data_IF_450308303357
#
_entry.id   IF_450308303357
#
_cell.length_a   1.000
_cell.length_b   1.000
_cell.length_c   1.000
_cell.angle_alpha   90.00
_cell.angle_beta   90.00
_cell.angle_gamma   90.00
#
_symmetry.space_group_name_H-M   'P 1'
#
loop_
_entity.id
_entity.type
_entity.pdbx_description
1 polymer ?
#
# COMPACT_ATOMS: atom_id res chain seq x y z
N UNK A 1 -1.39 -14.08 -2.68
CA UNK A 1 -0.44 -13.85 -2.66
C UNK A 1 -0.04 -12.57 -3.50
N UNK A 2 0.62 -11.43 -2.54
CA UNK A 2 1.20 -10.64 -2.92
C UNK A 2 1.93 -9.81 -3.98
N UNK A 3 2.60 -10.61 -4.26
CA UNK A 3 3.65 -10.74 -5.09
C UNK A 3 3.74 -12.25 -5.95
N UNK A 4 3.02 -12.16 -7.02
CA UNK A 4 2.58 -13.25 -7.76
C UNK A 4 3.91 -13.41 -8.84
N UNK A 5 3.87 -12.56 -9.36
CA UNK A 5 4.88 -12.55 -10.41
C UNK A 5 6.28 -12.94 -10.59
N UNK A 6 7.11 -13.17 -11.75
CA UNK A 6 8.39 -13.54 -11.70
C UNK A 6 9.25 -12.54 -11.33
N UNK A 7 9.07 -10.98 -12.02
CA UNK A 7 9.72 -9.80 -11.71
C UNK A 7 9.11 -9.33 -10.11
N UNK A 8 9.18 -10.08 -8.82
CA UNK A 8 8.47 -9.43 -7.86
C UNK A 8 9.69 -10.69 -7.07
N UNK A 9 10.16 -11.28 -7.54
CA UNK A 9 11.53 -12.40 -7.06
C UNK A 9 11.94 -11.98 -6.07
N UNK A 10 12.71 -10.51 -6.09
CA UNK A 10 13.71 -10.17 -4.99
C UNK A 10 12.55 -9.41 -4.11
N UNK A 11 11.64 -8.82 -4.27
CA UNK A 11 10.76 -8.17 -3.34
C UNK A 11 10.08 -9.34 -2.63
N UNK A 12 10.10 -10.71 -3.41
CA UNK A 12 9.33 -11.41 -2.49
C UNK A 12 10.67 -12.90 -1.28
N UNK A 13 12.18 -12.38 -1.93
CA UNK A 13 13.21 -12.95 -1.46
C UNK A 13 13.10 -12.15 0.20
N UNK A 14 13.35 -10.97 -0.18
CA UNK A 14 13.34 -10.44 1.17
C UNK A 14 12.00 -10.38 2.08
N UNK A 15 10.87 -10.10 1.37
CA UNK A 15 10.01 -10.27 2.72
C UNK A 15 10.24 -11.74 3.62
N UNK A 16 10.41 -12.87 2.43
CA UNK A 16 10.56 -13.92 3.26
C UNK A 16 11.61 -13.87 4.36
N UNK A 17 12.95 -13.28 4.13
CA UNK A 17 13.88 -13.24 4.30
C UNK A 17 13.72 -12.35 6.00
N UNK A 18 12.86 -11.28 5.86
CA UNK A 18 12.34 -10.47 7.10
C UNK A 18 11.30 -11.31 7.90
N UNK A 19 10.64 -12.05 7.01
CA UNK A 19 9.63 -12.54 7.91
C UNK A 19 9.91 -13.96 8.59
N UNK A 20 10.94 -14.45 8.40
CA UNK A 20 11.75 -15.63 9.06
C UNK A 20 12.53 -14.95 10.42
N UNK A 21 12.86 -13.76 10.41
CA UNK A 21 13.07 -13.05 11.83
C UNK A 21 12.13 -13.15 12.59
N UNK A 22 11.02 -13.18 12.47
CA UNK A 22 9.82 -12.71 13.56
C UNK A 22 9.29 -14.23 14.03
N UNK A 23 9.34 -14.49 15.69
CA UNK A 23 9.13 -15.39 15.98
C UNK A 23 7.27 -15.48 15.61
N UNK A 24 7.16 -16.55 15.64
CA UNK A 24 6.16 -17.24 15.53
C UNK A 24 4.69 -16.63 16.29
N UNK A 25 5.13 -16.70 17.55
CA UNK A 25 3.94 -15.66 18.51
C UNK A 25 3.82 -14.65 17.93
N UNK A 26 4.77 -13.55 17.70
CA UNK A 26 4.79 -12.36 17.48
C UNK A 26 3.84 -12.12 16.15
N UNK A 27 4.59 -12.72 15.08
CA UNK A 27 3.73 -12.89 13.95
C UNK A 27 2.53 -13.17 13.77
N UNK A 28 1.60 -14.27 14.75
CA UNK A 28 0.21 -14.41 14.89
C UNK A 28 -0.26 -13.34 15.47
N UNK A 29 0.41 -12.71 16.64
CA UNK A 29 -0.10 -11.38 17.26
C UNK A 29 -0.54 -10.31 15.93
N UNK A 30 0.30 -9.89 15.22
CA UNK A 30 0.63 -8.84 14.34
C UNK A 30 -0.31 -9.06 13.25
N UNK A 31 -0.90 -10.88 12.72
CA UNK A 31 -1.83 -10.93 11.48
C UNK A 31 -2.97 -10.68 12.11
N UNK A 32 -3.38 -11.24 13.39
CA UNK A 32 -4.81 -11.26 14.62
C UNK A 32 -4.98 -9.68 14.03
N UNK A 33 -4.21 -8.82 14.27
CA UNK A 33 -4.09 -7.04 14.36
C UNK A 33 -5.11 -6.77 13.30
N UNK A 34 -4.40 -7.18 12.08
CA UNK A 34 -5.30 -7.03 11.01
C UNK A 34 -6.72 -7.12 10.87
N UNK A 35 -7.10 -8.13 11.55
CA UNK A 35 -8.98 -8.45 11.70
C UNK A 35 -9.59 -6.75 12.43
N UNK A 36 -8.35 -6.50 13.43
CA UNK A 36 -9.44 -5.49 14.23
C UNK A 36 -9.09 -4.39 13.60
N UNK A 37 -8.53 -4.09 12.85
CA UNK A 37 -7.79 -2.67 11.88
C UNK A 37 -9.49 -2.88 11.08
N UNK A 38 -9.60 -4.08 10.04
CA UNK A 38 -10.74 -3.36 9.26
C UNK A 38 -12.10 -2.80 9.42
N UNK A 39 -12.15 -2.97 10.99
CA UNK A 39 -13.48 -1.89 11.12
C UNK A 39 -13.56 -0.22 10.83
N UNK A 40 -12.04 -0.18 11.34
CA UNK A 40 -11.41 1.12 11.68
C UNK A 40 -11.46 1.52 9.48
N UNK A 41 -10.77 0.52 8.95
CA UNK A 41 -10.62 0.88 7.44
C UNK A 41 -11.85 0.87 6.87
N UNK A 42 -13.10 0.10 7.44
CA UNK A 42 -14.19 0.50 6.41
C UNK A 42 -15.26 1.53 6.86
N UNK A 43 -14.74 2.10 8.29
CA UNK A 43 -15.27 3.46 8.49
C UNK A 43 -14.18 4.81 7.66
N UNK A 44 -13.56 4.89 7.70
CA UNK A 44 -12.28 5.39 6.52
C UNK A 44 -12.93 5.38 5.02
N UNK A 45 -13.11 4.41 4.96
CA UNK A 45 -14.04 4.74 3.59
C UNK A 45 -15.48 5.16 3.36
N UNK A 46 -16.47 5.13 4.30
CA UNK A 46 -17.73 6.15 4.36
C UNK A 46 -17.30 7.46 4.58
N UNK A 47 -16.27 7.66 5.36
CA UNK A 47 -16.03 8.93 5.86
C UNK A 47 -14.99 9.84 5.14
N UNK A 48 -15.05 11.02 4.59
CA UNK A 48 -14.04 11.98 4.02
C UNK A 48 -13.35 12.09 4.87
N UNK A 49 -11.58 11.96 4.61
CA UNK A 49 -10.78 12.47 6.03
C UNK A 49 -10.46 13.51 5.82
N UNK A 50 -10.66 14.56 6.11
CA UNK A 50 -10.26 16.42 6.12
C UNK A 50 -8.76 16.25 6.18
N UNK A 51 -8.11 15.05 5.49
CA UNK A 51 -6.45 15.30 5.65
C UNK A 51 -6.15 15.27 4.18
N UNK A 52 -5.28 15.83 3.89
CA UNK A 52 -4.11 15.30 2.21
C UNK A 52 -3.70 14.17 2.03
N UNK A 53 -4.15 12.94 1.22
CA UNK A 53 -3.78 11.62 1.35
C UNK A 53 -3.30 10.93 0.02
N UNK A 54 -1.95 10.72 -0.25
CA UNK A 54 -1.90 10.36 -1.02
C UNK A 54 -1.67 8.96 -0.89
N UNK A 55 -2.08 8.02 -2.37
CA UNK A 55 -1.84 6.58 -2.36
C UNK A 55 -1.33 6.57 -3.59
N UNK A 56 -0.17 5.45 -3.35
CA UNK A 56 0.99 5.08 -3.99
C UNK A 56 0.73 3.92 -4.46
N UNK A 57 0.06 2.89 -5.27
CA UNK A 57 0.15 1.41 -5.53
C UNK A 57 0.55 1.03 -6.66
N UNK A 58 0.71 0.17 -6.48
CA UNK A 58 1.27 -0.87 -7.99
C UNK A 58 0.52 -1.64 -8.68
N UNK A 59 0.66 -0.54 -10.50
CA UNK A 59 -0.81 -1.44 -10.96
C UNK A 59 -0.64 -3.04 -11.30
N UNK A 60 -0.51 -3.73 -10.61
CA UNK A 60 -0.08 -5.17 -10.76
C UNK A 60 -0.49 -5.78 -9.24
N UNK A 61 -1.18 -4.59 -8.49
CA UNK A 61 -1.54 -5.41 -6.87
C UNK A 61 -2.98 -5.50 -7.08
N UNK A 62 -3.11 -6.62 -7.30
CA UNK A 62 -4.81 -7.09 -7.78
C UNK A 62 -5.71 -6.99 -6.55
N UNK A 63 -5.49 -6.86 -5.58
CA UNK A 63 -5.85 -6.94 -4.12
C UNK A 63 -6.53 -6.18 -3.86
N UNK A 64 -5.90 -4.94 -3.77
CA UNK A 64 -6.01 -3.61 -3.27
C UNK A 64 -6.23 -2.59 -3.83
N UNK A 65 -5.54 -2.38 -5.11
CA UNK A 65 -5.88 -1.54 -6.01
C UNK A 65 -7.04 -1.25 -6.44
N UNK A 66 -7.94 -2.09 -6.62
CA UNK A 66 -9.96 -1.91 -7.69
C UNK A 66 -10.27 -0.64 -5.72
N UNK A 67 -9.96 -1.35 -4.69
CA UNK A 67 -10.80 -0.72 -3.65
C UNK A 67 -10.04 0.55 -3.50
N UNK A 68 -9.11 0.96 -3.92
CA UNK A 68 -7.86 2.50 -3.29
C UNK A 68 -8.85 3.20 -4.65
N UNK A 69 -8.97 2.64 -5.71
CA UNK A 69 -9.52 3.65 -6.85
C UNK A 69 -10.63 3.94 -6.44
N UNK A 70 -11.77 3.09 -5.75
CA UNK A 70 -13.11 2.96 -5.18
C UNK A 70 -13.39 4.48 -3.91
N UNK A 71 -11.87 4.53 -3.45
CA UNK A 71 -11.91 5.12 -2.01
C UNK A 71 -11.46 6.87 -2.69
N UNK A 72 -10.64 6.70 -3.47
CA UNK A 72 -10.34 8.14 -4.15
C UNK A 72 -11.09 8.43 -4.93
N UNK A 73 -12.05 7.89 -6.01
CA UNK A 73 -12.96 8.47 -6.58
C UNK A 73 -14.26 8.75 -5.78
N UNK A 74 -14.30 8.54 -4.52
CA UNK A 74 -15.11 8.81 -3.16
C UNK A 74 -14.73 9.97 -2.43
N UNK A 75 -13.57 10.47 -2.56
CA UNK A 75 -12.78 11.66 -1.54
C UNK A 75 -11.63 12.52 -2.80
N UNK A 76 -12.92 12.74 -3.51
CA UNK A 76 -11.72 13.73 -4.89
C UNK A 76 -11.31 14.85 -4.23
N UNK A 77 -11.49 15.40 -3.00
CA UNK A 77 -11.34 16.51 -2.61
C UNK A 77 -9.98 16.68 -1.73
N UNK A 78 -9.14 15.18 -1.01
CA UNK A 78 -8.38 14.89 -0.34
C UNK A 78 -7.54 14.08 -0.53
N UNK A 79 -8.02 13.02 -1.36
CA UNK A 79 -7.34 11.51 -2.00
C UNK A 79 -6.84 11.95 -3.02
N UNK A 80 -5.40 11.07 -3.52
CA UNK A 80 -4.86 11.22 -4.99
C UNK A 80 -4.43 10.20 -4.77
N UNK A 81 -4.37 9.62 -6.17
CA UNK A 81 -3.66 8.09 -6.42
C UNK A 81 -2.62 8.42 -7.78
N UNK A 82 -1.71 7.83 -7.18
CA UNK A 82 -0.75 7.59 -7.74
C UNK A 82 -0.35 6.22 -8.60
N UNK A 83 -0.59 5.53 -9.46
CA UNK A 83 -0.21 4.17 -9.70
C UNK A 83 1.20 3.74 -10.79
N UNK A 84 2.25 2.91 -9.59
CA UNK A 84 3.31 2.64 -10.55
C UNK A 84 3.05 1.40 -11.57
N UNK A 85 3.47 1.88 -13.02
CA UNK A 85 3.29 0.78 -13.81
C UNK A 85 5.00 -0.53 -13.27
N UNK A 86 4.12 -1.77 -13.94
CA UNK A 86 4.52 -3.07 -13.63
C UNK A 86 5.41 -3.44 -12.14
N UNK A 87 4.42 -2.74 -11.38
CA UNK A 87 5.00 -3.19 -10.26
C UNK A 87 3.50 -3.48 -9.25
N UNK A 88 3.93 -4.49 -8.37
CA UNK A 88 3.40 -5.32 -7.34
C UNK A 88 2.68 -4.07 -6.34
N UNK A 89 2.57 -5.13 -5.32
CA UNK A 89 1.83 -4.24 -3.93
C UNK A 89 3.21 -3.55 -2.93
N UNK A 90 4.24 -3.92 -3.11
CA UNK A 90 5.07 -3.57 -2.25
C UNK A 90 6.04 -2.51 -3.18
N UNK A 91 5.43 -1.16 -3.41
CA UNK A 91 5.72 -0.51 -4.44
C UNK A 91 7.28 0.35 -3.77
N UNK A 92 7.48 0.38 -2.22
CA UNK A 92 8.66 0.94 -2.32
C UNK A 92 10.08 -0.27 -2.61
N UNK A 93 9.65 -0.94 -2.74
CA UNK A 93 10.54 -2.11 -2.72
C UNK A 93 11.47 -2.02 -3.91
N UNK A 94 9.81 -2.40 -4.87
CA UNK A 94 9.92 -2.89 -6.50
C UNK A 94 10.42 -1.60 -6.99
N UNK A 95 9.84 -0.57 -6.95
CA UNK A 95 10.37 0.45 -7.56
C UNK A 95 10.64 2.29 -6.52
N UNK A 96 12.00 1.19 -6.14
CA UNK A 96 12.02 2.97 -5.04
C UNK A 96 12.43 4.10 -5.57
N UNK A 97 12.52 4.25 -6.42
CA UNK A 97 12.85 5.55 -7.28
C UNK A 97 11.53 6.52 -7.98
N UNK A 98 10.61 5.76 -8.47
CA UNK A 98 9.37 6.15 -8.72
C UNK A 98 8.88 6.27 -7.84
N UNK A 99 8.87 5.56 -6.68
CA UNK A 99 8.40 5.82 -5.50
C UNK A 99 8.38 7.18 -4.28
N UNK A 100 9.87 6.79 -4.35
CA UNK A 100 10.46 8.49 -3.63
C UNK A 100 9.84 9.71 -4.36
N UNK A 101 10.55 9.45 -5.67
CA UNK A 101 10.12 10.59 -6.53
C UNK A 101 8.61 11.23 -6.28
N UNK A 102 7.69 10.59 -6.47
CA UNK A 102 6.30 10.54 -6.27
C UNK A 102 6.13 10.91 -5.07
N UNK A 103 6.45 10.35 -4.18
CA UNK A 103 5.94 10.94 -2.58
C UNK A 103 6.83 12.15 -2.11
N UNK A 104 7.89 12.72 -2.68
CA UNK A 104 8.85 13.87 -2.25
C UNK A 104 7.88 14.95 -3.37
N UNK A 105 7.25 14.61 -4.50
CA UNK A 105 7.12 15.79 -5.47
C UNK A 105 5.43 16.03 -4.11
N UNK A 106 4.56 14.76 -3.98
CA UNK A 106 3.55 15.54 -3.05
C UNK A 106 3.90 16.26 -1.81
N UNK A 107 4.76 15.90 -1.14
CA UNK A 107 4.91 16.91 0.22
C UNK A 107 5.90 18.15 -0.26
N UNK A 108 6.47 18.44 -0.95
CA UNK A 108 6.89 19.73 -2.12
C UNK A 108 5.57 20.63 -2.23
N UNK A 109 4.84 19.92 -2.49
CA UNK A 109 3.53 21.29 -3.63
C UNK A 109 2.51 21.23 -2.05
N UNK A 110 2.76 21.08 -0.57
CA UNK A 110 2.27 21.13 0.84
C UNK A 110 2.76 21.96 1.15
N UNK A 111 3.82 22.06 1.39
CA UNK A 111 4.83 22.79 2.08
C UNK A 111 5.26 24.30 2.10
#
# INVERSE_FOLDING_TARGET
MIMPKKNHKQSRLLFINEAKKLYQKEFIKWFKLTAEINPVLRWFRQKELNIPTLYVMGEEDYMFLPSVKQVVANHVKTAELFVIQNCGHVVNVEQPLVFNETVIGYLKKRI
#
